data_IF_871710233471
#
_entry.id   IF_871710233471
#
_cell.length_a   1.000
_cell.length_b   1.000
_cell.length_c   1.000
_cell.angle_alpha   90.00
_cell.angle_beta   90.00
_cell.angle_gamma   90.00
#
_symmetry.space_group_name_H-M   'P 1'
#
loop_
_entity.id
_entity.type
_entity.pdbx_description
1 polymer ?
#
# COMPACT_ATOMS: atom_id res chain seq x y z
N UNK A 1 6.48 17.15 4.89
CA UNK A 1 6.59 16.76 6.17
C UNK A 1 5.60 15.45 5.90
N UNK A 2 6.02 14.12 6.01
CA UNK A 2 4.81 13.34 5.71
C UNK A 2 3.74 13.36 7.07
N UNK A 3 2.26 12.94 6.96
CA UNK A 3 1.64 13.38 8.14
C UNK A 3 1.83 11.68 8.82
N UNK A 4 1.79 11.95 10.19
CA UNK A 4 1.75 10.88 11.08
C UNK A 4 0.18 10.09 10.88
N UNK A 5 -0.16 9.11 10.36
CA UNK A 5 -1.58 7.66 10.61
C UNK A 5 -1.85 7.30 11.82
N UNK A 6 -0.64 6.31 11.97
CA UNK A 6 -0.39 5.63 13.18
C UNK A 6 0.65 5.94 13.07
N UNK A 7 0.99 5.01 14.95
CA UNK A 7 2.37 4.69 15.49
C UNK A 7 3.36 3.90 13.91
N UNK A 8 4.49 4.88 13.71
CA UNK A 8 5.28 4.38 12.46
C UNK A 8 4.71 4.18 11.49
N UNK A 9 2.94 4.42 10.97
CA UNK A 9 2.69 4.78 9.59
C UNK A 9 2.63 6.25 9.17
N UNK A 10 3.39 6.30 8.28
CA UNK A 10 3.01 8.00 7.23
C UNK A 10 2.52 7.68 6.19
N UNK A 11 2.09 8.86 5.72
CA UNK A 11 1.02 9.16 4.21
C UNK A 11 1.63 10.31 3.85
N UNK A 12 2.01 10.50 2.43
CA UNK A 12 3.01 11.62 1.90
C UNK A 12 2.63 11.69 0.73
N UNK A 13 3.70 12.59 0.13
CA UNK A 13 3.65 13.10 -1.67
C UNK A 13 5.03 12.98 -1.90
N UNK A 14 5.62 12.83 -3.22
CA UNK A 14 6.98 12.92 -3.56
C UNK A 14 7.96 13.54 -3.36
N UNK A 15 7.71 14.35 -2.57
CA UNK A 15 8.71 15.17 -1.76
C UNK A 15 9.17 14.01 -0.59
N UNK A 16 7.91 14.37 0.19
CA UNK A 16 8.28 13.55 1.67
C UNK A 16 8.99 12.01 1.06
N UNK A 17 8.63 11.46 0.14
CA UNK A 17 9.43 10.38 -0.49
C UNK A 17 10.73 10.62 -0.45
N UNK A 18 11.36 12.07 -1.49
CA UNK A 18 12.58 11.99 -1.71
C UNK A 18 13.40 12.29 -0.50
N UNK A 19 12.57 13.27 0.57
CA UNK A 19 13.76 13.33 1.83
C UNK A 19 13.80 12.19 2.75
N UNK A 20 13.21 11.07 2.72
CA UNK A 20 12.87 10.14 3.59
C UNK A 20 13.94 9.33 2.39
N UNK A 21 14.33 9.41 1.24
CA UNK A 21 15.27 8.50 0.68
C UNK A 21 16.91 8.86 0.57
N UNK A 22 16.42 10.62 0.85
CA UNK A 22 17.99 11.55 0.85
C UNK A 22 17.89 12.01 2.07
N UNK A 23 17.65 12.53 3.58
CA UNK A 23 17.70 12.94 4.39
C UNK A 23 17.87 11.85 5.04
N UNK A 24 19.34 11.73 5.86
CA UNK A 24 19.98 10.95 6.69
C UNK A 24 19.30 11.91 8.26
N UNK A 25 18.96 12.63 8.43
CA UNK A 25 19.03 13.94 9.20
C UNK A 25 17.91 14.40 9.53
N UNK A 26 16.49 13.09 9.34
CA UNK A 26 15.30 13.31 9.60
C UNK A 26 14.98 12.59 11.18
N UNK A 27 14.11 13.27 11.79
CA UNK A 27 14.51 12.69 12.93
C UNK A 27 13.35 11.29 13.38
N UNK A 28 12.42 11.30 12.04
CA UNK A 28 12.01 9.98 11.41
C UNK A 28 12.74 9.38 10.45
N UNK A 29 13.80 9.12 10.76
CA UNK A 29 14.40 7.43 9.85
C UNK A 29 13.30 6.37 9.53
N UNK A 30 13.21 6.25 8.35
CA UNK A 30 12.32 5.74 7.39
C UNK A 30 13.10 4.06 6.85
N UNK A 31 12.66 3.12 7.21
CA UNK A 31 13.37 1.94 7.16
C UNK A 31 12.18 1.01 5.66
N UNK A 32 11.06 1.75 5.79
CA UNK A 32 10.15 1.08 4.46
C UNK A 32 9.28 2.31 3.91
N UNK A 33 9.49 2.54 2.30
CA UNK A 33 8.94 3.62 1.61
C UNK A 33 8.08 2.86 0.47
N UNK A 34 6.64 2.98 0.70
CA UNK A 34 5.86 2.36 -0.40
C UNK A 34 5.43 3.77 -1.30
N UNK A 35 5.98 3.33 -2.41
CA UNK A 35 5.31 4.15 -3.57
C UNK A 35 4.84 3.53 -4.65
N UNK A 36 3.12 4.02 -4.73
CA UNK A 36 2.10 3.59 -5.52
C UNK A 36 2.35 4.99 -6.77
N UNK A 37 3.15 4.45 -7.67
CA UNK A 37 3.48 5.63 -9.30
C UNK A 37 3.24 5.31 -9.83
N UNK A 38 3.02 6.25 -11.10
CA UNK A 38 3.11 5.81 -12.40
C UNK A 38 4.10 4.74 -13.15
N UNK A 39 5.40 4.91 -12.65
CA UNK A 39 6.51 4.60 -12.85
C UNK A 39 6.95 3.75 -11.93
N UNK A 40 7.16 2.39 -11.75
CA UNK A 40 7.97 2.07 -10.72
C UNK A 40 9.83 2.34 -10.31
N UNK A 41 10.23 3.18 -11.68
CA UNK A 41 11.49 3.15 -11.74
C UNK A 41 12.01 4.41 -10.31
N UNK A 42 12.71 4.09 -10.12
CA UNK A 42 13.07 5.43 -8.94
C UNK A 42 13.68 7.09 -9.39
N UNK A 43 14.24 6.60 -10.78
CA UNK A 43 14.45 8.10 -11.39
C UNK A 43 13.00 9.03 -11.66
N UNK A 44 11.74 8.25 -11.91
CA UNK A 44 10.20 8.81 -11.36
C UNK A 44 9.87 9.74 -10.46
N UNK A 45 10.62 9.28 -9.47
CA UNK A 45 11.03 10.24 -7.98
C UNK A 45 12.03 11.61 -7.85
N UNK A 46 12.84 11.26 -8.99
CA UNK A 46 14.26 12.38 -8.99
C UNK A 46 13.63 12.97 -9.95
N UNK A 47 12.64 12.85 -11.27
CA UNK A 47 12.99 13.93 -12.18
C UNK A 47 12.85 15.29 -12.22
N UNK A 48 11.47 15.49 -10.72
CA UNK A 48 11.49 16.87 -10.13
C UNK A 48 12.80 17.35 -9.70
N UNK A 49 13.68 16.87 -9.66
CA UNK A 49 15.42 17.44 -8.90
C UNK A 49 16.17 16.94 -10.13
N UNK A 50 16.69 17.92 -11.20
CA UNK A 50 18.38 17.65 -11.74
C UNK A 50 19.14 17.62 -11.10
N UNK A 51 20.04 16.17 -11.00
CA UNK A 51 21.27 16.00 -10.25
C UNK A 51 21.12 15.22 -9.17
N UNK A 52 19.68 15.17 -8.87
CA UNK A 52 19.89 14.00 -7.77
C UNK A 52 19.46 12.59 -8.61
N UNK A 53 20.74 11.87 -7.38
CA UNK A 53 20.55 10.12 -7.71
C UNK A 53 20.02 9.74 -6.19
N UNK A 54 19.30 8.87 -6.82
CA UNK A 54 19.39 7.97 -5.33
C UNK A 54 19.44 6.48 -5.75
N UNK A 55 20.88 6.27 -5.52
CA UNK A 55 21.12 4.56 -5.14
C UNK A 55 20.66 3.89 -5.31
N UNK A 56 20.31 3.10 -5.71
CA UNK A 56 19.43 1.72 -5.80
C UNK A 56 20.12 0.26 -5.71
N UNK A 57 19.35 -0.95 -5.47
CA UNK A 57 20.18 -2.48 -5.67
C UNK A 57 18.11 -3.05 -5.56
N UNK A 58 18.27 -3.74 -6.56
CA UNK A 58 16.55 -4.25 -6.78
C UNK A 58 17.16 -6.08 -5.97
N UNK A 59 16.23 -6.22 -5.16
CA UNK A 59 15.89 -6.69 -4.57
C UNK A 59 15.05 -8.29 -5.38
N UNK A 60 14.41 -7.68 -5.43
CA UNK A 60 13.08 -8.78 -6.23
C UNK A 60 11.67 -8.00 -7.58
N UNK A 61 11.80 -8.53 -8.38
CA UNK A 61 11.14 -7.74 -9.76
C UNK A 61 9.57 -8.88 -9.63
N UNK A 62 8.69 -8.57 -9.70
CA UNK A 62 7.43 -9.27 -9.89
C UNK A 62 6.67 -8.78 -11.53
N UNK A 63 6.73 -9.71 -12.14
CA UNK A 63 6.04 -9.47 -13.57
C UNK A 63 4.85 -10.18 -14.17
N UNK A 64 3.85 -10.03 -14.70
CA UNK A 64 2.51 -10.85 -14.45
C UNK A 64 2.57 -12.20 -15.38
N UNK A 65 2.39 -13.21 -15.26
CA UNK A 65 2.32 -14.48 -15.62
C UNK A 65 3.74 -15.27 -15.18
N UNK A 66 4.40 -14.54 -14.76
CA UNK A 66 5.72 -15.16 -13.84
C UNK A 66 5.60 -16.01 -12.91
N UNK A 67 6.56 -16.81 -12.23
CA UNK A 67 6.27 -17.70 -10.79
C UNK A 67 6.53 -16.61 -9.74
N UNK A 68 5.20 -16.56 -8.76
CA UNK A 68 5.30 -15.40 -7.93
C UNK A 68 4.34 -14.33 -7.89
N UNK A 69 3.61 -14.03 -9.34
CA UNK A 69 2.88 -13.16 -9.58
C UNK A 69 1.20 -13.98 -9.13
N UNK A 70 0.46 -12.85 -8.56
CA UNK A 70 -0.80 -13.56 -8.60
C UNK A 70 -1.74 -13.73 -9.95
N UNK A 71 -2.51 -15.23 -9.72
CA UNK A 71 -2.54 -15.59 -10.91
C UNK A 71 -4.18 -14.68 -11.21
N UNK A 72 -4.01 -13.81 -12.31
CA UNK A 72 -4.86 -12.63 -12.72
C UNK A 72 -5.45 -12.81 -13.95
N UNK A 73 -6.71 -13.58 -14.23
CA UNK A 73 -7.01 -13.53 -15.43
C UNK A 73 -7.01 -12.09 -16.66
N UNK A 74 -6.74 -11.25 -16.07
CA UNK A 74 -6.79 -9.79 -17.10
C UNK A 74 -5.48 -9.05 -17.13
N UNK A 75 -4.57 -9.21 -16.43
CA UNK A 75 -3.14 -8.81 -16.89
C UNK A 75 -2.23 -8.72 -17.72
N UNK A 76 -2.11 -8.36 -18.85
CA UNK A 76 -1.25 -8.98 -19.67
C UNK A 76 -0.44 -9.69 -19.28
N UNK A 77 0.66 -10.93 -19.87
CA UNK A 77 1.75 -11.55 -19.67
C UNK A 77 2.88 -10.34 -20.14
N UNK A 78 4.15 -10.42 -18.67
CA UNK A 78 5.01 -9.36 -19.19
C UNK A 78 5.09 -8.28 -18.53
N UNK A 79 4.00 -7.77 -17.75
CA UNK A 79 3.44 -6.57 -17.64
C UNK A 79 4.15 -6.24 -15.97
N UNK A 80 5.01 -5.15 -15.86
CA UNK A 80 6.05 -5.25 -14.55
C UNK A 80 4.38 -4.94 -13.50
N UNK A 81 4.36 -5.47 -12.11
CA UNK A 81 3.51 -5.61 -11.37
C UNK A 81 3.81 -4.61 -9.96
N UNK A 82 5.45 -5.05 -9.75
CA UNK A 82 6.43 -4.37 -8.49
C UNK A 82 7.46 -4.38 -8.31
N UNK A 83 8.07 -3.78 -8.33
CA UNK A 83 9.62 -3.91 -7.76
C UNK A 83 9.65 -3.86 -6.18
N UNK A 84 10.38 -4.31 -5.80
CA UNK A 84 11.08 -4.25 -4.69
C UNK A 84 12.71 -3.96 -4.83
N UNK A 85 13.42 -2.94 -3.70
CA UNK A 85 14.44 -2.69 -4.11
C UNK A 85 15.12 -1.94 -2.34
N UNK A 86 16.60 -2.18 -2.56
CA UNK A 86 17.34 -1.06 -0.95
C UNK A 86 17.21 -0.24 -2.10
N UNK A 87 17.16 1.17 -0.99
CA UNK A 87 17.19 2.54 -1.61
C UNK A 87 17.73 3.70 -0.96
N UNK A 88 18.50 4.85 -0.96
CA UNK A 88 18.88 5.70 -0.34
C UNK A 88 20.15 5.28 0.11
N UNK A 89 20.75 6.40 0.69
CA UNK A 89 21.82 6.67 1.47
C UNK A 89 21.85 5.34 2.09
N UNK A 90 23.66 4.65 1.74
CA UNK A 90 23.87 2.78 2.35
C UNK A 90 22.65 1.96 2.06
N UNK A 91 21.93 2.38 1.48
CA UNK A 91 20.78 1.43 0.59
C UNK A 91 19.88 1.18 1.87
N UNK A 92 19.75 1.52 3.34
CA UNK A 92 19.32 1.30 4.56
C UNK A 92 17.75 1.40 4.27
N UNK A 93 17.17 1.95 3.40
CA UNK A 93 15.83 1.55 3.08
C UNK A 93 14.83 0.51 2.51
N UNK A 94 14.15 -0.16 2.29
CA UNK A 94 13.57 -1.00 1.70
C UNK A 94 12.41 -0.13 0.73
N UNK A 95 12.49 -0.08 -0.37
CA UNK A 95 11.40 0.66 -1.12
C UNK A 95 10.39 -0.35 -1.86
N UNK A 96 9.24 -0.17 -2.14
CA UNK A 96 8.34 -1.00 -3.27
C UNK A 96 8.45 -0.07 -3.48
N UNK A 97 8.05 -0.19 -5.15
CA UNK A 97 7.50 0.13 -6.21
C UNK A 97 6.46 -0.40 -6.77
N UNK A 98 5.12 0.73 -6.63
CA UNK A 98 3.99 -0.49 -7.61
C UNK A 98 3.58 0.82 -9.02
N UNK A 99 3.96 0.27 -10.12
CA UNK A 99 3.46 0.97 -11.05
C UNK A 99 1.84 1.20 -11.04
N UNK A 100 0.85 2.30 -11.03
CA UNK A 100 -0.31 2.45 -10.85
C UNK A 100 -0.31 3.67 -11.16
N UNK A 101 -1.04 4.02 -12.40
CA UNK A 101 -1.78 5.16 -13.11
C UNK A 101 -3.12 5.38 -11.93
N UNK A 102 -3.09 6.76 -11.92
CA UNK A 102 -4.49 7.41 -11.03
C UNK A 102 -5.76 7.45 -11.75
N UNK A 103 -5.98 6.49 -12.47
CA UNK A 103 -7.56 6.50 -12.84
C UNK A 103 -8.59 6.11 -13.15
N UNK A 104 -9.70 5.90 -13.16
CA UNK A 104 -10.99 5.27 -12.16
C UNK A 104 -10.90 3.61 -12.95
N UNK A 105 -10.23 3.45 -13.83
CA UNK A 105 -10.31 2.12 -15.11
C UNK A 105 -9.17 1.02 -14.25
N UNK A 106 -8.17 2.39 -13.59
CA UNK A 106 -6.85 1.01 -13.29
C UNK A 106 -7.45 0.20 -11.98
N UNK A 107 -6.64 -1.32 -12.28
CA UNK A 107 -6.66 -2.05 -11.72
C UNK A 107 -6.17 -2.06 -10.04
N UNK A 108 -6.55 -1.85 -8.91
CA UNK A 108 -5.88 -1.39 -7.76
C UNK A 108 -5.83 -2.97 -6.74
N UNK A 109 -6.92 -3.68 -7.01
CA UNK A 109 -7.25 -4.88 -6.74
C UNK A 109 -5.73 -5.96 -6.27
N UNK A 110 -4.82 -5.64 -7.79
CA UNK A 110 -4.27 -7.13 -8.15
C UNK A 110 -3.04 -6.51 -7.12
N UNK A 111 -2.95 -5.41 -6.49
CA UNK A 111 -1.87 -4.94 -5.94
C UNK A 111 -2.21 -4.89 -4.68
N UNK A 112 -3.43 -4.58 -4.24
CA UNK A 112 -3.59 -4.25 -2.88
C UNK A 112 -3.32 -4.86 -1.57
N UNK A 113 -3.39 -6.58 -2.07
CA UNK A 113 -2.93 -7.18 -0.45
C UNK A 113 -1.44 -7.38 -0.54
N UNK A 114 -0.34 -7.00 -1.70
CA UNK A 114 1.09 -7.00 -1.55
C UNK A 114 1.00 -5.60 -0.84
N UNK A 115 0.44 -4.72 -1.24
CA UNK A 115 1.07 -3.05 -0.75
C UNK A 115 0.47 -3.32 0.50
N UNK A 116 -0.40 -3.94 0.95
CA UNK A 116 -1.32 -4.02 2.64
C UNK A 116 0.02 -5.11 3.13
N UNK A 117 0.51 -6.24 2.82
CA UNK A 117 1.26 -6.90 3.41
C UNK A 117 2.84 -6.14 3.31
N UNK A 118 3.43 -5.46 2.49
CA UNK A 118 4.24 -4.93 2.96
C UNK A 118 4.35 -3.38 4.07
N UNK A 119 3.42 -2.75 3.95
CA UNK A 119 3.20 -2.10 5.19
C UNK A 119 3.26 -2.82 6.75
N UNK A 120 2.83 -3.94 6.50
CA UNK A 120 2.97 -4.97 7.58
C UNK A 120 3.98 -5.25 8.20
N UNK A 121 4.85 -5.69 7.17
CA UNK A 121 6.69 -6.35 6.97
C UNK A 121 7.09 -4.83 8.23
N UNK A 122 7.03 -3.56 7.36
CA UNK A 122 7.56 -2.53 7.60
C UNK A 122 7.37 -1.88 8.90
N UNK A 123 6.19 -1.48 9.58
CA UNK A 123 5.28 -1.73 10.97
C UNK A 123 6.13 -2.39 11.75
N UNK A 124 6.83 -3.30 11.49
CA UNK A 124 7.08 -4.54 12.67
C UNK A 124 8.40 -3.99 12.81
N UNK A 125 9.12 -3.42 11.75
CA UNK A 125 10.39 -2.98 11.99
C UNK A 125 11.00 -1.62 12.16
N UNK A 126 9.91 -0.64 11.79
CA UNK A 126 10.35 0.95 11.95
C UNK A 126 9.07 1.73 10.85
N UNK A 127 9.64 2.87 11.07
CA UNK A 127 8.61 3.99 10.40
C UNK A 127 8.59 3.70 8.61
N UNK A 128 7.35 3.30 8.23
CA UNK A 128 6.69 3.02 6.82
C UNK A 128 5.99 4.60 6.54
N UNK A 129 6.86 4.87 4.83
CA UNK A 129 5.96 5.77 4.08
C UNK A 129 5.40 5.46 3.23
N UNK A 130 4.03 5.49 3.07
CA UNK A 130 3.19 5.69 1.89
C UNK A 130 2.66 6.79 1.25
N UNK A 131 3.19 6.42 -0.10
CA UNK A 131 3.20 7.95 -0.71
C UNK A 131 3.05 7.72 -2.23
N UNK A 132 1.99 8.71 -2.91
CA UNK A 132 2.15 8.78 -4.59
C UNK A 132 2.57 9.60 -4.82
N UNK A 133 2.33 10.22 -6.00
CA UNK A 133 2.80 11.63 -6.57
C UNK A 133 2.43 12.68 -6.10
N UNK A 134 0.92 12.91 -5.49
CA UNK A 134 0.36 13.87 -5.06
C UNK A 134 0.12 14.07 -3.63
N UNK A 135 -0.26 12.32 -2.87
CA UNK A 135 -0.54 12.43 -1.63
C UNK A 135 -1.85 12.72 -1.07
N UNK A 136 -2.63 12.36 -2.70
CA UNK A 136 -4.19 12.52 -2.57
C UNK A 136 -5.12 11.69 -3.02
N UNK A 137 -4.62 10.81 -4.09
CA UNK A 137 -5.52 9.37 -4.41
C UNK A 137 -5.20 8.10 -4.40
N UNK A 138 -4.24 7.47 -5.43
CA UNK A 138 -3.82 6.26 -4.88
C UNK A 138 -2.80 6.18 -3.75
N UNK A 139 -2.03 6.91 -2.95
CA UNK A 139 -1.75 6.34 -1.25
C UNK A 139 -2.52 6.76 -0.58
N UNK A 140 -3.63 7.27 -0.69
CA UNK A 140 -4.61 7.26 0.13
C UNK A 140 -5.36 6.32 0.36
N UNK A 141 -5.55 5.75 -0.69
CA UNK A 141 -6.72 4.41 -1.47
C UNK A 141 -5.88 3.27 -0.57
N UNK A 142 -4.32 2.74 -0.36
CA UNK A 142 -4.04 1.96 0.26
C UNK A 142 -3.90 2.23 1.93
N UNK A 143 -3.53 3.89 2.34
CA UNK A 143 -3.85 4.04 3.32
C UNK A 143 -5.49 3.68 4.14
N UNK A 144 -6.45 4.06 3.34
CA UNK A 144 -7.77 4.13 3.42
C UNK A 144 -8.03 2.44 3.91
N UNK A 145 -7.99 1.44 2.58
CA UNK A 145 -7.71 -0.37 2.66
C UNK A 145 -6.85 -0.60 4.11
N UNK A 146 -5.67 0.00 4.24
CA UNK A 146 -5.03 -0.41 5.35
C UNK A 146 -5.99 -0.18 7.17
N UNK A 147 -6.46 1.22 6.64
CA UNK A 147 -7.01 1.38 7.96
C UNK A 147 -8.41 0.60 8.36
N UNK A 148 -9.05 0.30 7.28
CA UNK A 148 -10.62 -0.68 7.06
C UNK A 148 -9.62 -1.94 7.76
N UNK A 149 -8.66 -2.74 7.03
CA UNK A 149 -8.60 -4.27 7.33
C UNK A 149 -7.77 -4.21 8.45
N UNK A 150 -7.40 -3.13 9.09
CA UNK A 150 -6.86 -3.53 10.63
C UNK A 150 -7.38 -3.10 12.04
N UNK A 151 -7.82 -1.85 11.53
CA UNK A 151 -9.13 -1.44 12.26
C UNK A 151 -10.39 -1.61 12.49
N UNK A 152 -10.84 -2.33 11.45
CA UNK A 152 -12.24 -3.20 11.59
C UNK A 152 -13.15 -1.86 10.98
N UNK A 153 -13.05 -0.95 10.52
CA UNK A 153 -13.31 0.40 10.03
C UNK A 153 -13.91 0.14 8.52
N UNK A 154 -15.13 1.02 8.85
CA UNK A 154 -15.96 1.39 7.40
C UNK A 154 -15.03 1.92 6.25
N UNK A 155 -15.20 2.08 5.34
CA UNK A 155 -14.91 3.08 3.88
C UNK A 155 -14.98 4.27 4.55
N UNK A 156 -16.28 5.04 4.93
CA UNK A 156 -16.51 5.67 5.74
C UNK A 156 -15.83 6.78 6.78
N UNK A 157 -15.70 5.78 7.75
CA UNK A 157 -14.58 6.19 8.63
C UNK A 157 -13.45 6.00 8.48
N UNK A 158 -12.73 5.10 7.65
CA UNK A 158 -11.18 5.14 7.64
C UNK A 158 -10.88 6.46 6.46
N UNK A 159 -11.78 6.91 5.71
CA UNK A 159 -11.62 8.09 5.00
C UNK A 159 -11.78 9.30 5.47
N UNK A 160 -12.52 9.13 6.52
CA UNK A 160 -12.74 10.42 7.39
C UNK A 160 -11.58 10.34 8.25
N UNK A 161 -11.03 9.09 8.96
CA UNK A 161 -9.66 9.32 9.60
C UNK A 161 -8.73 9.97 8.99
N UNK A 162 -8.68 9.89 7.54
CA UNK A 162 -7.38 10.44 6.86
C UNK A 162 -7.70 11.62 6.51
N UNK A 163 -9.20 12.13 6.40
CA UNK A 163 -8.88 13.80 5.80
C UNK A 163 -9.22 14.18 7.17
N UNK A 164 -9.29 13.97 8.53
CA UNK A 164 -8.78 14.78 9.59
C UNK A 164 -7.24 14.84 9.69
N UNK A 165 -6.26 13.84 9.05
CA UNK A 165 -4.86 14.14 8.80
C UNK A 165 -4.68 15.01 7.77
N UNK A 166 -5.27 14.56 6.65
CA UNK A 166 -4.83 15.46 5.09
C UNK A 166 -6.49 15.46 5.01
N UNK A 167 -6.82 16.97 4.35
CA UNK A 167 -7.97 17.31 4.06
C UNK A 167 -8.14 17.00 2.82
N UNK A 168 -6.79 17.29 1.84
CA UNK A 168 -6.74 17.03 0.50
C UNK A 168 -6.87 15.22 0.00
N UNK A 169 -6.92 14.11 0.90
CA UNK A 169 -7.34 13.00 0.73
C UNK A 169 -8.29 12.85 0.15
N UNK A 170 -8.23 12.05 -0.79
CA UNK A 170 -9.44 11.94 -2.09
C UNK A 170 -9.05 11.12 -3.30
N UNK A 171 -9.45 9.84 -2.80
CA UNK A 171 -9.26 8.75 -3.67
C UNK A 171 -10.54 9.24 -5.34
N UNK A 172 -9.72 8.89 -6.30
CA UNK A 172 -10.80 8.98 -7.26
C UNK A 172 -11.99 7.41 -6.69
N UNK A 173 -13.19 7.63 -7.58
CA UNK A 173 -14.30 6.77 -7.42
C UNK A 173 -14.10 5.64 -8.10
N UNK A 174 -13.51 5.14 -8.88
CA UNK A 174 -12.75 3.72 -9.39
C UNK A 174 -12.08 2.93 -8.14
N UNK A 175 -10.93 3.51 -7.57
CA UNK A 175 -10.48 3.20 -6.06
C UNK A 175 -11.36 2.65 -5.26
N UNK A 176 -12.15 4.21 -4.84
CA UNK A 176 -13.29 3.65 -3.79
C UNK A 176 -13.83 2.49 -3.86
N UNK A 177 -14.56 2.24 -4.79
CA UNK A 177 -15.44 1.15 -5.56
C UNK A 177 -14.72 0.23 -5.35
N UNK A 178 -13.53 -0.10 -5.51
CA UNK A 178 -12.47 -1.54 -5.31
C UNK A 178 -12.13 -1.62 -4.23
N UNK A 179 -12.08 -0.23 -3.64
CA UNK A 179 -11.92 -1.18 -1.48
C UNK A 179 -12.86 -1.14 -0.77
N UNK A 180 -14.09 -0.30 -1.47
CA UNK A 180 -15.05 -1.03 -0.92
C UNK A 180 -15.71 -2.72 -1.45
N UNK A 181 -15.13 -2.70 -2.02
CA UNK A 181 -15.80 -4.13 -2.71
C UNK A 181 -14.73 -5.28 -1.63
N UNK A 182 -13.47 -5.15 -1.34
CA UNK A 182 -13.03 -5.82 -0.45
C UNK A 182 -13.39 -5.63 0.92
N UNK A 183 -13.44 -4.73 1.00
CA UNK A 183 -14.15 -4.74 2.99
C UNK A 183 -15.31 -5.46 2.55
N UNK A 184 -16.37 -5.57 1.63
CA UNK A 184 -17.36 -6.60 1.89
C UNK A 184 -17.50 -7.97 1.43
N UNK A 185 -16.06 -8.50 0.80
CA UNK A 185 -15.26 -9.77 0.69
C UNK A 185 -15.35 -10.24 1.84
N UNK A 186 -14.30 -9.54 2.56
CA UNK A 186 -13.75 -9.62 4.13
C UNK A 186 -14.67 -9.91 4.83
N UNK A 187 -15.76 -8.58 5.10
CA UNK A 187 -16.75 -8.80 6.34
C UNK A 187 -17.14 -10.27 5.44
N UNK A 188 -17.73 -10.33 4.75
CA UNK A 188 -18.38 -12.13 4.53
C UNK A 188 -17.78 -13.31 4.77
N UNK A 189 -16.48 -13.22 4.56
CA UNK A 189 -15.23 -14.38 5.00
C UNK A 189 -14.96 -14.15 6.35
N UNK A 190 -15.10 -13.41 7.06
CA UNK A 190 -15.66 -13.38 8.66
C UNK A 190 -16.90 -13.73 9.38
N UNK A 191 -17.79 -13.73 8.39
CA UNK A 191 -19.33 -13.68 8.91
C UNK A 191 -19.11 -15.58 8.87
N UNK A 192 -18.47 -15.69 6.93
CA UNK A 192 -18.87 -17.39 6.85
C UNK A 192 -17.93 -18.29 8.54
N UNK A 193 -16.93 -17.48 8.08
CA UNK A 193 -15.48 -18.12 9.46
C UNK A 193 -16.45 -18.39 10.95
N UNK A 194 -17.34 -17.43 11.17
CA UNK A 194 -18.20 -17.25 12.06
C UNK A 194 -19.45 -18.31 12.09
N UNK A 195 -19.86 -18.66 10.86
CA UNK A 195 -20.80 -19.32 10.73
C UNK A 195 -20.51 -21.28 10.56
N UNK A 196 -19.25 -21.11 10.41
CA UNK A 196 -18.40 -22.41 10.08
C UNK A 196 -18.49 -22.68 11.46
N UNK A 197 -17.66 -21.73 12.22
CA UNK A 197 -17.70 -22.00 13.88
C UNK A 197 -18.38 -22.38 14.65
N UNK A 198 -19.36 -21.68 14.67
CA UNK A 198 -20.71 -21.94 15.12
C UNK A 198 -22.01 -23.20 14.58
N UNK A 199 -21.38 -23.45 13.34
CA UNK A 199 -22.38 -24.67 13.04
C UNK A 199 -21.35 -26.09 13.40
N UNK A 200 -20.07 -25.95 13.59
CA UNK A 200 -19.56 -26.78 14.18
C UNK A 200 -19.92 -27.01 15.67
N UNK A 201 -20.14 -26.15 16.05
CA UNK A 201 -20.21 -25.92 17.40
C UNK A 201 -21.75 -27.03 17.92
N UNK A 202 -22.51 -26.18 16.53
CA UNK A 202 -23.85 -26.98 17.05
C UNK A 202 -23.82 -28.44 16.65
N UNK A 203 -22.97 -28.92 15.40
CA UNK A 203 -22.61 -30.37 15.82
C UNK A 203 -21.85 -31.44 16.82
N UNK A 204 -21.31 -30.63 17.27
CA UNK A 204 -20.58 -31.19 18.49
C UNK A 204 -21.66 -31.23 20.09
N UNK A 205 -23.07 -30.34 19.70
CA UNK A 205 -23.90 -30.52 21.07
C UNK A 205 -24.88 -31.21 20.59
N UNK A 206 -25.18 -32.37 19.49
CA UNK A 206 -26.22 -32.92 19.33
C UNK A 206 -25.86 -34.47 19.40
N UNK A 207 -24.03 -34.60 20.04
CA UNK A 207 -23.92 -35.87 20.82
C UNK A 207 -24.17 -36.54 22.21
N UNK A 208 -24.51 -35.58 22.39
CA UNK A 208 -24.43 -36.04 23.98
C UNK A 208 -26.18 -35.87 24.80
#
# INVERSE_FOLDING_TARGET
MPHLVREQLYFGDIKDAIAALTDSTTSATFTHVLSVVSSASISFITDCRPGLAIPTEEVRRVVAGEEGAPPTAEVPHGTLMRVVERAGDGLRVTRMAVPLRDTEEENLLDHLEACLGFVDEGWKVGNVLVHCFAGVSRSASIVVAYLMRSEQKSLEEALEALKEINELACPNDGFLDQVRFVHDLLAQNELLECLLLTSTFRRAAEIV
#
